data_IF_405453979304
#
_entry.id   IF_405453979304
#
_cell.length_a   1.000
_cell.length_b   1.000
_cell.length_c   1.000
_cell.angle_alpha   90.00
_cell.angle_beta   90.00
_cell.angle_gamma   90.00
#
_symmetry.space_group_name_H-M   'P 1'
#
loop_
_entity.id
_entity.type
_entity.pdbx_description
1 polymer ?
#
# COMPACT_ATOMS: atom_id res chain seq x y z
N UNK A 1 8.60 25.04 -2.47
CA UNK A 1 7.87 24.63 -3.82
C UNK A 1 7.52 23.20 -3.21
N UNK A 2 6.64 23.06 -2.39
CA UNK A 2 5.76 21.83 -2.60
C UNK A 2 5.65 21.18 -3.90
N UNK A 3 6.25 20.50 -3.82
CA UNK A 3 7.00 18.86 -5.06
C UNK A 3 4.95 18.25 -4.93
N UNK A 4 4.66 18.71 -5.49
CA UNK A 4 3.42 17.79 -5.86
C UNK A 4 3.76 16.36 -6.45
N UNK A 5 4.00 15.55 -5.66
CA UNK A 5 4.22 13.87 -5.59
C UNK A 5 2.72 13.72 -6.42
N UNK A 6 3.32 13.21 -7.89
CA UNK A 6 2.27 12.93 -8.87
C UNK A 6 1.74 12.23 -8.22
N UNK A 7 0.13 12.17 -8.15
CA UNK A 7 -0.93 11.38 -7.71
C UNK A 7 -0.56 9.84 -8.90
N UNK A 8 -0.21 9.09 -8.47
CA UNK A 8 -0.12 7.56 -9.19
C UNK A 8 1.05 7.87 -9.53
N UNK A 9 2.17 7.70 -8.67
CA UNK A 9 3.79 7.51 -8.67
C UNK A 9 3.95 5.69 -7.96
N UNK A 10 4.12 4.70 -9.22
CA UNK A 10 4.18 3.58 -8.41
C UNK A 10 5.41 3.47 -7.39
N UNK A 11 5.27 2.16 -6.76
CA UNK A 11 5.92 2.43 -5.44
C UNK A 11 6.12 0.93 -5.22
N UNK A 12 6.96 0.35 -4.92
CA UNK A 12 7.30 -1.12 -4.24
C UNK A 12 7.35 -0.87 -2.90
N UNK A 13 6.02 -1.94 -1.95
CA UNK A 13 6.37 -2.56 -0.90
C UNK A 13 6.56 -3.47 -0.36
N UNK A 14 6.66 -3.71 0.88
CA UNK A 14 7.06 -5.15 1.49
C UNK A 14 6.55 -4.67 2.94
N UNK A 15 5.19 -5.84 3.15
CA UNK A 15 4.90 -5.99 4.72
C UNK A 15 4.95 -7.56 5.34
N UNK A 16 5.32 -7.42 6.62
CA UNK A 16 5.71 -9.01 6.91
C UNK A 16 4.07 -9.22 8.20
N UNK A 17 3.66 -10.23 7.46
CA UNK A 17 2.22 -10.66 8.52
C UNK A 17 0.61 -10.10 7.64
N UNK A 18 0.66 -9.73 6.08
CA UNK A 18 -0.23 -9.07 5.98
C UNK A 18 -1.01 -10.30 4.94
N UNK A 19 -1.93 -10.80 5.49
CA UNK A 19 -2.74 -12.38 5.30
C UNK A 19 -3.91 -10.98 4.59
N UNK A 20 -4.59 -11.94 3.79
CA UNK A 20 -5.55 -11.73 2.59
C UNK A 20 -5.79 -10.29 2.47
N UNK A 21 -4.20 -9.09 2.14
CA UNK A 21 -4.49 -8.31 1.04
C UNK A 21 -4.20 -8.73 -0.69
N UNK A 22 -5.01 -8.30 -1.36
CA UNK A 22 -5.57 -8.61 -2.72
C UNK A 22 -4.83 -7.86 -3.72
N UNK A 23 -5.30 -7.35 -5.21
CA UNK A 23 -5.34 -6.65 -5.93
C UNK A 23 -6.42 -5.72 -5.82
N UNK A 24 -6.30 -4.79 -5.82
CA UNK A 24 -7.53 -3.63 -5.67
C UNK A 24 -7.70 -2.87 -4.36
N UNK A 25 -6.96 -3.67 -3.74
CA UNK A 25 -6.79 -3.15 -2.19
C UNK A 25 -6.01 -2.07 -1.75
N UNK A 26 -7.27 -1.17 -0.87
CA UNK A 26 -6.01 0.08 -0.39
C UNK A 26 -5.46 -0.04 0.53
N UNK A 27 -4.21 0.82 0.79
CA UNK A 27 -3.56 0.47 1.89
C UNK A 27 -3.35 2.14 2.61
N UNK A 28 -3.85 2.45 3.71
CA UNK A 28 -3.58 3.79 4.38
C UNK A 28 -2.86 3.53 5.36
N UNK A 29 -2.03 4.73 5.48
CA UNK A 29 -1.06 5.00 6.56
C UNK A 29 -1.77 5.77 7.71
N UNK A 30 -0.89 5.59 9.05
CA UNK A 30 -1.50 6.71 10.10
C UNK A 30 -0.49 8.12 9.44
N UNK A 31 0.12 7.97 9.03
CA UNK A 31 1.33 9.57 8.32
C UNK A 31 0.09 10.02 7.46
N UNK A 32 -0.72 9.92 6.51
CA UNK A 32 -1.15 10.45 6.12
C UNK A 32 -1.19 10.08 3.90
N UNK A 33 -0.65 8.90 4.01
CA UNK A 33 0.12 8.32 2.93
C UNK A 33 -1.62 7.12 2.59
N UNK A 34 -1.56 7.05 1.14
CA UNK A 34 -2.35 6.26 0.93
C UNK A 34 -1.64 5.75 -0.17
N UNK A 35 -2.25 3.72 -1.10
CA UNK A 35 -1.61 3.54 -1.84
C UNK A 35 -2.53 2.51 -2.14
N UNK A 36 -2.85 2.17 -3.97
CA UNK A 36 -4.05 1.09 -4.36
C UNK A 36 -2.71 -0.19 -4.40
N UNK A 37 -3.26 -1.40 -4.63
CA UNK A 37 -2.59 -2.68 -4.68
C UNK A 37 -2.85 -2.78 -5.84
N UNK A 38 -1.71 -3.00 -6.64
CA UNK A 38 -1.54 -3.34 -8.03
C UNK A 38 -1.35 -5.00 -8.19
N UNK A 39 -0.27 -5.52 -7.48
CA UNK A 39 0.06 -6.81 -7.48
C UNK A 39 0.81 -7.12 -5.87
N UNK A 40 0.47 -8.32 -5.62
CA UNK A 40 0.76 -9.32 -4.38
C UNK A 40 1.67 -10.54 -4.69
N UNK A 41 3.16 -10.31 -4.68
CA UNK A 41 4.05 -11.49 -4.64
C UNK A 41 4.33 -11.99 -3.52
N UNK A 42 4.22 -13.23 -2.98
CA UNK A 42 4.90 -13.64 -1.90
C UNK A 42 6.50 -13.72 -1.89
N UNK A 43 7.52 -13.38 -1.45
CA UNK A 43 8.70 -13.15 -0.89
C UNK A 43 9.13 -15.08 -1.12
N UNK A 44 10.11 -15.23 -1.98
CA UNK A 44 10.38 -17.01 -2.20
C UNK A 44 11.49 -16.89 -1.34
N UNK A 45 12.52 -16.08 0.22
CA UNK A 45 12.66 -16.50 0.86
C UNK A 45 12.16 -16.65 2.38
N UNK A 46 10.85 -15.87 2.26
CA UNK A 46 10.28 -15.64 3.42
C UNK A 46 8.86 -15.66 3.35
N UNK A 47 8.04 -16.86 3.30
CA UNK A 47 6.47 -16.83 3.12
C UNK A 47 5.97 -16.14 3.92
N UNK A 48 6.39 -15.34 5.19
CA UNK A 48 5.88 -14.44 5.52
C UNK A 48 5.75 -13.06 5.86
N UNK A 49 6.68 -12.93 4.11
CA UNK A 49 6.88 -11.45 3.65
C UNK A 49 5.82 -11.57 2.21
N UNK A 50 5.18 -10.39 2.02
CA UNK A 50 4.27 -9.78 1.09
C UNK A 50 5.22 -8.89 0.56
N UNK A 51 5.82 -9.31 -0.92
CA UNK A 51 6.24 -7.49 -1.69
C UNK A 51 4.57 -7.27 -2.99
N UNK A 52 4.52 -6.33 -2.69
CA UNK A 52 3.22 -5.33 -2.85
C UNK A 52 3.86 -4.48 -4.29
N UNK A 53 3.19 -4.38 -5.02
CA UNK A 53 3.60 -3.36 -6.06
C UNK A 53 2.60 -2.54 -5.97
N UNK A 54 2.58 -0.92 -5.56
CA UNK A 54 1.35 -0.55 -5.35
C UNK A 54 1.12 1.12 -6.46
N UNK A 55 0.27 1.48 -6.08
CA UNK A 55 0.34 2.74 -6.75
C UNK A 55 0.26 3.77 -5.55
N UNK A 56 0.78 4.73 -5.26
CA UNK A 56 0.33 6.10 -4.54
C UNK A 56 -0.76 6.59 -4.64
N UNK A 57 -1.54 6.62 -4.13
CA UNK A 57 -2.78 7.36 -4.33
C UNK A 57 -2.75 8.66 -3.26
N UNK A 58 -3.85 8.99 -3.63
CA UNK A 58 -4.75 10.23 -2.82
C UNK A 58 -5.67 9.73 -1.80
N UNK A 59 -4.93 9.95 -0.05
CA UNK A 59 -6.51 9.47 0.66
C UNK A 59 -7.54 9.58 0.48
N UNK A 60 -8.13 11.13 -0.16
CA UNK A 60 -9.20 11.90 0.05
C UNK A 60 -9.84 11.38 -1.34
N UNK A 61 -8.82 10.89 -1.99
CA UNK A 61 -9.65 10.44 -3.62
C UNK A 61 -10.10 8.45 -3.47
N UNK A 62 -10.08 8.14 -2.69
CA UNK A 62 -9.69 6.26 -2.11
C UNK A 62 -11.40 6.36 -2.10
N UNK A 63 -12.25 5.72 -2.92
CA UNK A 63 -14.03 5.21 -3.02
C UNK A 63 -14.47 4.33 -1.13
N UNK A 64 -15.26 5.25 -0.81
CA UNK A 64 -15.68 5.02 0.60
C UNK A 64 -16.20 3.87 0.67
N UNK A 65 -16.49 3.18 -0.54
CA UNK A 65 -16.95 1.35 -0.28
C UNK A 65 -15.62 0.92 -1.09
N UNK A 66 -14.19 1.29 -0.47
CA UNK A 66 -12.93 0.33 -1.34
C UNK A 66 -12.72 -0.15 0.27
N UNK A 67 -11.98 -1.13 0.01
CA UNK A 67 -11.03 -2.00 1.23
C UNK A 67 -10.18 -1.28 1.63
N UNK A 68 -10.29 -0.97 2.91
CA UNK A 68 -9.06 -0.11 3.26
C UNK A 68 -8.55 -0.55 4.41
N UNK A 69 -7.00 -1.41 4.51
CA UNK A 69 -6.10 -1.88 4.71
C UNK A 69 -5.03 -0.68 6.04
N UNK A 70 -5.54 -0.56 6.83
CA UNK A 70 -4.70 0.49 8.06
C UNK A 70 -3.27 -0.24 8.09
N UNK A 71 -1.99 0.00 8.04
CA UNK A 71 -1.04 -0.17 8.04
C UNK A 71 0.08 0.61 9.02
N UNK A 72 0.14 0.73 9.75
CA UNK A 72 1.23 1.16 10.81
C UNK A 72 2.83 0.69 10.30
N UNK A 73 3.49 1.92 9.98
CA UNK A 73 4.53 1.46 9.28
C UNK A 73 5.03 1.85 10.79
N UNK A 74 6.13 0.59 11.46
CA UNK A 74 6.75 0.60 12.32
C UNK A 74 7.91 1.12 11.52
N UNK A 75 8.42 2.20 12.07
CA UNK A 75 9.49 2.80 12.19
C UNK A 75 11.14 1.25 12.74
N UNK A 76 11.22 0.67 11.27
CA UNK A 76 12.36 0.18 11.88
C UNK A 76 14.05 1.49 12.59
#
# INVERSE_FOLDING_TARGET
MASRRQPFTPCKLYIDGADGLSVGDYIVTSGGSAYLVQATRPSPSKPERLYLDCLRWLPDQIPTDARCYRLNWYRR
#
